data_IF_701242258313
#
_entry.id   IF_701242258313
#
_cell.length_a   1.000
_cell.length_b   1.000
_cell.length_c   1.000
_cell.angle_alpha   90.00
_cell.angle_beta   90.00
_cell.angle_gamma   90.00
#
_symmetry.space_group_name_H-M   'P 1'
#
loop_
_entity.id
_entity.type
_entity.pdbx_description
1 polymer ?
#
# COMPACT_ATOMS: atom_id res chain seq x y z
N UNK A 1 0.56 -5.51 0.25
CA UNK A 1 -0.93 -5.70 -0.35
C UNK A 1 -1.90 -6.71 0.10
N UNK A 2 -1.19 -7.94 0.76
CA UNK A 2 -1.76 -8.71 1.82
C UNK A 2 -2.27 -8.09 2.88
N UNK A 3 -1.28 -7.35 3.49
CA UNK A 3 -1.42 -6.18 4.75
C UNK A 3 -3.02 -5.34 4.69
N UNK A 4 -2.70 -4.62 3.79
CA UNK A 4 -3.97 -3.97 3.29
C UNK A 4 -5.12 -4.67 2.92
N UNK A 5 -5.05 -5.82 2.75
CA UNK A 5 -6.64 -6.75 2.24
C UNK A 5 -6.71 -7.00 3.49
N UNK A 6 -6.15 -7.10 4.64
CA UNK A 6 -6.54 -8.53 6.07
C UNK A 6 -6.94 -7.10 6.41
N UNK A 7 -6.28 -5.90 6.92
CA UNK A 7 -6.45 -4.36 7.66
C UNK A 7 -7.73 -3.90 6.72
N UNK A 8 -8.43 -4.08 5.46
CA UNK A 8 -9.71 -4.10 5.11
C UNK A 8 -10.83 -5.03 5.05
N UNK A 9 -10.29 -5.97 5.16
CA UNK A 9 -11.29 -6.84 5.93
C UNK A 9 -11.39 -6.56 7.50
N UNK A 10 -10.49 -6.17 7.87
CA UNK A 10 -10.55 -5.84 9.77
C UNK A 10 -11.64 -4.94 10.21
N UNK A 11 -11.31 -3.79 9.21
CA UNK A 11 -12.23 -2.83 8.70
C UNK A 11 -13.88 -2.85 8.71
N UNK A 12 -14.02 -3.77 7.62
CA UNK A 12 -15.12 -4.62 7.34
C UNK A 12 -16.22 -5.37 8.48
N UNK A 13 -15.48 -6.31 9.12
CA UNK A 13 -15.99 -7.02 10.42
C UNK A 13 -16.21 -6.11 11.45
N UNK A 14 -15.16 -4.70 11.74
CA UNK A 14 -15.72 -4.18 12.52
C UNK A 14 -16.84 -3.08 12.54
N UNK A 15 -16.95 -2.71 11.37
CA UNK A 15 -18.50 -2.35 10.73
C UNK A 15 -19.94 -3.38 10.48
N UNK A 16 -20.06 -4.50 10.82
CA UNK A 16 -20.53 -5.22 10.69
C UNK A 16 -21.49 -5.83 9.71
N UNK A 17 -20.17 -5.84 8.91
CA UNK A 17 -20.00 -6.53 7.55
C UNK A 17 -20.24 -5.21 6.57
N UNK A 18 -20.52 -4.35 6.45
CA UNK A 18 -20.88 -2.73 5.65
C UNK A 18 -19.56 -2.87 5.14
N UNK A 19 -19.12 -2.72 3.46
CA UNK A 19 -18.05 -2.90 3.19
C UNK A 19 -18.34 -1.33 2.40
N UNK A 20 -19.03 -0.79 2.11
CA UNK A 20 -19.17 1.34 1.71
C UNK A 20 -18.65 2.03 2.75
N UNK A 21 -17.49 2.53 2.07
CA UNK A 21 -16.57 3.27 2.69
C UNK A 21 -17.18 5.00 2.74
N UNK A 22 -18.47 5.37 2.31
CA UNK A 22 -19.20 6.51 2.59
C UNK A 22 -19.97 6.34 3.30
N UNK A 23 -20.37 5.18 4.33
CA UNK A 23 -20.95 5.14 5.68
C UNK A 23 -19.94 4.67 7.21
N UNK A 24 -18.24 4.71 6.52
CA UNK A 24 -17.65 4.88 7.30
C UNK A 24 -16.99 6.02 7.87
N UNK A 25 -15.60 6.37 8.64
CA UNK A 25 -15.87 7.94 9.40
C UNK A 25 -15.04 7.69 10.77
N UNK A 26 -14.46 7.77 11.53
CA UNK A 26 -13.76 8.17 12.44
C UNK A 26 -13.50 6.44 12.82
N UNK A 27 -12.77 4.99 12.52
CA UNK A 27 -12.71 4.35 12.73
C UNK A 27 -11.55 3.84 13.23
N UNK A 28 -10.27 4.90 13.43
CA UNK A 28 -9.00 5.09 14.13
C UNK A 28 -9.65 5.25 15.88
N UNK A 29 -10.41 5.65 16.16
CA UNK A 29 -10.65 5.96 17.59
C UNK A 29 -11.02 4.40 18.01
N UNK A 30 -11.67 3.49 17.09
CA UNK A 30 -12.01 2.76 17.60
C UNK A 30 -11.31 1.35 17.30
N UNK A 31 -10.94 1.27 16.10
CA UNK A 31 -9.75 0.48 15.70
C UNK A 31 -8.14 0.97 15.56
N UNK A 32 -7.62 1.20 16.76
CA UNK A 32 -6.10 1.36 16.84
C UNK A 32 -5.01 0.77 16.01
N UNK A 33 -5.36 -0.70 16.06
CA UNK A 33 -4.32 -1.39 15.48
C UNK A 33 -4.75 -1.26 13.96
N UNK A 34 -6.17 -1.82 13.66
CA UNK A 34 -6.51 -1.63 12.23
C UNK A 34 -5.92 -0.39 11.49
N UNK A 35 -6.09 0.67 12.29
CA UNK A 35 -6.00 2.01 11.50
C UNK A 35 -4.53 2.35 11.65
N UNK A 36 -3.16 1.91 12.64
CA UNK A 36 -1.82 2.11 12.08
C UNK A 36 -1.22 1.00 11.19
N UNK A 37 -1.90 -0.36 11.03
CA UNK A 37 -1.41 -1.66 9.97
C UNK A 37 -1.98 -0.62 8.75
N UNK A 38 -3.31 -0.46 8.62
CA UNK A 38 -3.55 0.19 7.15
C UNK A 38 -2.87 1.46 6.74
N UNK A 39 -2.27 2.45 7.81
CA UNK A 39 -1.30 3.24 7.56
C UNK A 39 0.01 2.74 6.99
N UNK A 40 0.53 2.07 7.53
CA UNK A 40 1.95 1.22 6.87
C UNK A 40 1.40 0.36 6.13
N UNK A 41 0.56 -0.27 5.61
CA UNK A 41 0.22 -0.87 3.93
C UNK A 41 0.59 0.28 3.08
N UNK A 42 -0.36 1.51 3.43
CA UNK A 42 -0.32 2.65 2.30
C UNK A 42 0.72 2.81 2.14
N UNK A 43 1.25 3.50 3.23
CA UNK A 43 3.10 4.03 2.59
C UNK A 43 3.90 2.76 2.53
N UNK A 44 3.89 1.84 2.60
CA UNK A 44 4.68 0.77 1.53
C UNK A 44 4.18 0.51 0.12
N UNK A 45 2.70 0.57 0.19
CA UNK A 45 2.04 0.73 -1.00
C UNK A 45 2.48 2.21 -2.06
N UNK A 46 2.60 3.11 -1.97
CA UNK A 46 3.08 4.53 -2.22
C UNK A 46 4.25 4.00 -2.95
N UNK A 47 5.14 3.58 -2.03
CA UNK A 47 6.55 3.45 -1.91
C UNK A 47 7.18 4.67 -1.16
N UNK A 48 6.70 4.90 -0.33
CA UNK A 48 7.50 6.02 0.64
C UNK A 48 8.69 5.75 1.04
N UNK A 49 9.80 6.39 1.48
CA UNK A 49 11.08 6.18 1.23
C UNK A 49 11.36 5.31 2.79
N UNK A 50 11.82 4.54 2.45
CA UNK A 50 12.33 3.10 3.75
C UNK A 50 11.37 2.41 4.07
N UNK A 51 10.12 1.87 3.23
CA UNK A 51 9.45 0.96 3.07
C UNK A 51 9.94 0.09 2.01
N UNK A 52 9.68 -1.31 2.10
CA UNK A 52 10.22 -2.49 1.21
C UNK A 52 9.47 -1.90 -0.24
N UNK A 53 8.09 -0.97 0.06
CA UNK A 53 7.64 -1.04 -2.02
C UNK A 53 8.49 0.04 -1.85
N UNK A 54 9.33 1.12 -1.56
CA UNK A 54 10.09 1.84 -2.29
C UNK A 54 10.99 1.24 -2.77
N UNK A 55 12.00 0.14 -2.47
CA UNK A 55 12.65 -0.57 -2.77
C UNK A 55 12.60 -0.98 -4.42
N UNK A 56 11.93 -1.53 -4.58
CA UNK A 56 11.04 -2.60 -5.79
C UNK A 56 10.66 -1.54 -6.51
N UNK A 57 9.78 -0.25 -5.82
CA UNK A 57 9.21 0.57 -7.38
C UNK A 57 10.21 1.37 -7.92
N UNK A 58 10.89 2.08 -6.85
CA UNK A 58 11.51 2.75 -7.68
C UNK A 58 12.74 2.20 -8.69
N UNK A 59 13.30 0.96 -8.20
CA UNK A 59 13.96 0.32 -9.24
C UNK A 59 13.36 -0.10 -10.47
N UNK A 60 12.20 0.13 -10.38
CA UNK A 60 11.13 -0.61 -11.78
C UNK A 60 10.99 0.91 -12.57
N UNK A 61 10.89 2.08 -11.64
CA UNK A 61 10.83 3.00 -12.53
C UNK A 61 12.30 3.71 -12.79
N UNK A 62 13.36 3.50 -12.31
CA UNK A 62 14.49 3.91 -12.96
C UNK A 62 15.03 2.75 -14.12
N UNK A 63 14.46 1.26 -13.96
CA UNK A 63 14.58 0.52 -15.55
C UNK A 63 13.97 1.16 -16.70
N UNK A 64 13.01 1.12 -16.34
CA UNK A 64 12.25 1.78 -17.55
C UNK A 64 12.38 3.41 -17.74
N UNK A 65 12.95 4.24 -17.30
CA UNK A 65 13.95 5.17 -17.77
C UNK A 65 15.19 5.06 -18.30
N UNK A 66 15.93 4.00 -17.83
CA UNK A 66 17.16 3.82 -18.46
C UNK A 66 17.12 3.07 -19.81
N UNK A 67 16.03 2.31 -20.05
CA UNK A 67 15.53 1.36 -20.65
C UNK A 67 15.80 1.74 -22.22
N UNK A 68 16.52 1.30 -23.20
CA UNK A 68 16.83 1.65 -24.80
C UNK A 68 15.68 1.11 -25.76
N UNK A 69 14.68 0.38 -24.91
CA UNK A 69 13.52 -0.42 -25.90
C UNK A 69 12.66 0.47 -26.40
N UNK A 70 12.13 -0.03 -27.50
CA UNK A 70 10.91 0.84 -28.26
C UNK A 70 9.78 1.11 -26.89
N UNK A 71 9.13 2.21 -27.05
CA UNK A 71 8.22 2.28 -26.39
C UNK A 71 8.58 2.10 -24.39
N UNK A 72 9.65 2.65 -24.20
CA UNK A 72 10.08 2.61 -22.88
C UNK A 72 9.84 4.48 -22.55
N UNK A 73 9.49 5.39 -22.85
CA UNK A 73 9.44 6.81 -22.78
C UNK A 73 7.75 6.61 -22.42
N UNK A 74 7.48 6.14 -23.17
CA UNK A 74 5.87 5.69 -22.61
C UNK A 74 5.72 4.76 -21.30
N UNK A 75 6.47 3.49 -21.05
CA UNK A 75 6.02 2.96 -20.21
C UNK A 75 6.94 3.77 -18.89
N UNK A 76 7.77 4.73 -19.09
CA UNK A 76 8.28 5.52 -17.99
C UNK A 76 7.19 6.69 -17.28
N UNK A 77 6.45 7.17 -18.63
CA UNK A 77 5.68 7.92 -18.08
C UNK A 77 3.99 7.08 -17.28
N UNK A 78 3.73 6.42 -18.24
CA UNK A 78 2.70 5.37 -17.03
C UNK A 78 3.04 5.11 -15.97
N UNK A 79 4.09 5.12 -15.48
CA UNK A 79 4.32 4.19 -14.20
C UNK A 79 4.90 5.36 -13.05
N UNK A 80 5.19 6.64 -14.30
CA UNK A 80 5.37 8.16 -13.18
C UNK A 80 3.58 8.42 -12.76
N UNK A 81 3.12 8.51 -13.93
CA UNK A 81 1.35 8.82 -13.15
C UNK A 81 1.10 7.94 -12.69
N UNK A 82 0.95 6.54 -12.37
CA UNK A 82 0.28 5.57 -11.57
C UNK A 82 0.93 5.93 -9.56
N UNK A 83 2.40 6.58 -9.59
CA UNK A 83 2.41 6.88 -8.37
C UNK A 83 1.69 7.78 -8.00
N UNK A 84 0.97 8.80 -8.60
CA UNK A 84 0.81 10.14 -8.06
C UNK A 84 -1.02 9.27 -8.01
N UNK A 85 -1.55 8.40 -8.86
CA UNK A 85 -3.25 8.00 -8.81
C UNK A 85 -3.03 6.74 -7.40
N UNK A 86 -1.77 5.82 -7.57
CA UNK A 86 -1.40 5.52 -6.65
C UNK A 86 -1.95 6.10 -5.12
N UNK A 87 -0.89 7.02 -5.00
CA UNK A 87 -0.93 8.00 -3.41
C UNK A 87 -2.44 8.68 -3.23
N UNK A 88 -3.11 8.89 -4.64
CA UNK A 88 -4.32 9.45 -4.42
C UNK A 88 -5.34 8.58 -3.88
N UNK A 89 -5.59 7.31 -4.71
CA UNK A 89 -6.59 6.60 -3.92
C UNK A 89 -6.27 6.30 -2.89
N UNK A 90 -5.19 5.85 -2.34
CA UNK A 90 -5.12 5.23 -1.22
C UNK A 90 -4.72 5.94 -0.26
N UNK A 91 -4.55 6.98 -0.33
CA UNK A 91 -4.88 8.23 0.76
C UNK A 91 -6.40 8.63 1.01
N UNK A 92 -6.97 8.67 0.00
CA UNK A 92 -8.37 9.03 -0.55
C UNK A 92 -9.31 7.76 0.71
N UNK A 93 -8.95 6.52 0.45
CA UNK A 93 -9.61 5.46 1.07
C UNK A 93 -9.35 5.74 2.78
N UNK A 94 -7.93 5.75 3.17
CA UNK A 94 -7.69 5.94 4.26
C UNK A 94 -7.78 6.86 5.08
N UNK A 95 -8.58 8.27 4.97
CA UNK A 95 -9.05 9.46 5.08
C UNK A 95 -10.67 9.12 5.42
N UNK A 96 -11.23 8.64 4.60
CA UNK A 96 -12.58 8.01 4.12
C UNK A 96 -13.13 7.30 5.16
N UNK A 97 -12.16 6.75 5.80
CA UNK A 97 -12.15 5.11 6.59
C UNK A 97 -12.38 5.41 7.70
N UNK A 98 -10.62 6.15 8.47
CA UNK A 98 -10.22 5.80 9.51
C UNK A 98 -10.00 7.39 10.13
N UNK A 99 -10.84 8.62 9.27
CA UNK A 99 -10.89 9.83 9.69
C UNK A 99 -12.16 10.64 9.26
N UNK A 100 -12.31 11.76 9.72
CA UNK A 100 -13.80 12.36 9.34
C UNK A 100 -15.03 12.25 10.51
N UNK A 101 -16.22 12.40 10.28
CA UNK A 101 -17.59 12.30 10.74
C UNK A 101 -17.72 10.64 10.75
N UNK A 102 -18.17 10.43 12.04
CA UNK A 102 -18.37 9.17 12.14
C UNK A 102 -20.43 9.09 11.20
N UNK A 103 -20.12 8.97 10.09
CA UNK A 103 -21.10 8.78 9.21
C UNK A 103 -22.70 7.89 9.15
N UNK A 104 -21.58 6.61 9.77
CA UNK A 104 -23.17 5.52 10.21
C UNK A 104 -24.04 5.97 10.89
N UNK A 105 -24.25 6.92 11.41
CA UNK A 105 -24.68 7.75 12.69
C UNK A 105 -26.13 8.46 11.78
N UNK A 106 -25.59 8.71 11.10
CA UNK A 106 -26.54 9.84 9.83
C UNK A 106 -27.03 8.92 9.02
N UNK A 107 -26.79 7.83 8.82
CA UNK A 107 -27.75 7.14 7.39
C UNK A 107 -28.85 6.48 8.33
N UNK A 108 -30.00 6.84 7.26
CA UNK A 108 -31.67 6.31 7.74
C UNK A 108 -31.65 5.18 8.34
N UNK A 109 -32.59 5.02 9.47
CA UNK A 109 -32.49 3.72 10.10
C UNK A 109 -33.81 3.09 8.74
N UNK A 110 -33.30 2.00 8.39
CA UNK A 110 -34.10 0.81 7.41
C UNK A 110 -34.92 0.09 8.15
N UNK A 111 -36.52 1.13 8.45
CA UNK A 111 -37.50 0.27 9.07
C UNK A 111 -38.02 -1.20 7.66
N UNK A 112 -37.15 -2.03 8.21
CA UNK A 112 -37.64 -3.61 7.43
C UNK A 112 -38.92 -4.20 8.21
N UNK A 113 -39.79 -4.01 7.68
CA UNK A 113 -41.13 -4.52 7.97
C UNK A 113 -41.61 -5.76 7.18
N UNK A 114 -40.26 -6.52 6.99
CA UNK A 114 -40.55 -8.01 6.53
C UNK A 114 -40.03 -9.38 7.16
N UNK A 115 -40.46 -9.62 7.99
CA UNK A 115 -39.73 -10.73 7.82
C UNK A 115 -39.18 -11.82 7.28
N UNK A 116 -37.63 -11.70 7.25
CA UNK A 116 -36.89 -12.61 6.62
C UNK A 116 -35.61 -12.49 7.40
N UNK A 117 -35.33 -14.03 7.50
CA UNK A 117 -33.81 -13.71 8.56
C UNK A 117 -32.42 -13.41 7.18
N UNK A 118 -32.53 -11.84 7.20
CA UNK A 118 -31.45 -11.05 6.50
C UNK A 118 -30.89 -10.46 7.44
N UNK A 119 -29.37 -10.96 7.31
CA UNK A 119 -28.39 -10.17 7.96
C UNK A 119 -28.38 -8.71 7.86
N UNK A 120 -28.62 -8.12 9.06
CA UNK A 120 -28.57 -6.55 9.06
C UNK A 120 -26.93 -6.45 8.80
N UNK A 121 -26.76 -6.20 7.76
CA UNK A 121 -25.95 -5.42 7.39
C UNK A 121 -25.44 -3.84 7.15
N UNK A 122 -24.10 -3.39 8.78
CA UNK A 122 -23.64 -2.42 9.16
C UNK A 122 -24.50 -2.10 10.47
N UNK A 123 -23.19 -1.05 10.70
CA UNK A 123 -23.78 -0.64 12.10
C UNK A 123 -24.82 0.36 12.41
N UNK A 124 -25.80 -0.04 13.95
CA UNK A 124 -26.97 0.93 13.96
C UNK A 124 -26.15 2.13 14.27
N UNK A 125 -27.71 3.59 14.87
CA UNK A 125 -26.96 4.55 14.53
C UNK A 125 -26.32 4.39 16.37
N UNK A 126 -26.38 3.95 17.14
CA UNK A 126 -26.16 4.01 19.26
C UNK A 126 -24.98 2.50 18.53
N UNK A 127 -24.43 1.82 17.71
CA UNK A 127 -23.55 0.69 18.35
C UNK A 127 -22.28 1.56 17.74
N UNK A 128 -20.95 0.98 18.03
CA UNK A 128 -19.81 1.29 18.13
C UNK A 128 -19.12 0.62 17.03
N UNK A 129 -18.40 1.10 16.07
CA UNK A 129 -17.10 -0.24 15.59
C UNK A 129 -16.10 -0.54 16.91
N UNK A 130 -16.04 -2.05 16.67
CA UNK A 130 -15.00 -2.27 17.70
C UNK A 130 -13.12 -2.99 16.45
N UNK A 131 -12.38 -3.26 17.30
CA UNK A 131 -11.39 -3.67 17.18
C UNK A 131 -11.68 -5.42 17.01
N UNK A 132 -10.82 -5.71 15.64
CA UNK A 132 -10.91 -7.12 15.48
C UNK A 132 -10.16 -7.99 16.38
N UNK A 133 -10.39 -9.05 16.83
CA UNK A 133 -9.72 -10.40 17.99
C UNK A 133 -8.70 -9.97 17.45
N UNK A 134 -7.72 -10.96 18.50
CA UNK A 134 -6.12 -10.89 18.24
C UNK A 134 -5.97 -11.69 17.48
N UNK A 135 -6.92 -12.56 16.66
CA UNK A 135 -6.43 -13.78 15.81
C UNK A 135 -6.13 -13.19 14.27
N UNK A 136 -7.00 -11.81 14.06
CA UNK A 136 -7.26 -11.16 13.09
C UNK A 136 -5.80 -10.28 13.34
N UNK A 137 -5.97 -9.41 14.45
CA UNK A 137 -4.88 -7.99 14.77
C UNK A 137 -3.56 -8.94 14.76
N UNK A 138 -3.16 -10.18 15.24
CA UNK A 138 -1.62 -10.43 15.26
C UNK A 138 -1.37 -10.69 13.78
N UNK A 139 -1.64 -11.12 13.12
CA UNK A 139 -1.17 -11.46 11.47
C UNK A 139 -1.07 -9.96 11.07
N UNK A 140 -1.95 -9.49 10.77
CA UNK A 140 -2.06 -7.90 10.74
C UNK A 140 -0.23 -7.14 11.47
N UNK A 141 0.44 -7.06 12.17
CA UNK A 141 1.25 -6.63 13.13
C UNK A 141 2.43 -7.70 12.32
N UNK A 142 2.61 -8.80 12.35
CA UNK A 142 3.05 -9.70 11.66
C UNK A 142 3.28 -9.50 10.61
N UNK A 143 2.47 -8.74 9.29
CA UNK A 143 3.12 -8.53 8.05
C UNK A 143 3.06 -6.97 7.86
N UNK A 144 2.76 -6.23 8.48
CA UNK A 144 3.46 -4.61 9.15
C UNK A 144 5.04 -4.79 9.47
N UNK A 145 5.67 -5.03 9.97
CA UNK A 145 6.81 -5.10 10.38
C UNK A 145 7.87 -5.26 9.49
N UNK A 146 7.53 -6.77 8.24
CA UNK A 146 8.50 -6.78 7.24
C UNK A 146 7.58 -5.90 6.29
N UNK A 147 6.95 -5.23 6.32
CA UNK A 147 6.30 -4.15 5.14
C UNK A 147 7.02 -2.87 5.77
N UNK A 148 7.84 -2.91 6.43
CA UNK A 148 8.54 -1.50 6.71
C UNK A 148 9.84 -1.80 6.54
N UNK A 149 10.58 -2.74 6.96
CA UNK A 149 12.09 -3.41 7.34
C UNK A 149 12.96 -4.45 5.94
N UNK A 150 12.26 -4.83 5.10
CA UNK A 150 12.35 -6.06 4.79
C UNK A 150 13.19 -5.52 2.98
N UNK A 151 12.72 -4.31 2.71
CA UNK A 151 13.10 -3.66 1.42
C UNK A 151 14.56 -3.31 1.54
N UNK A 152 15.23 -3.05 3.07
CA UNK A 152 16.17 -2.69 2.97
C UNK A 152 17.41 -3.79 3.19
N UNK A 153 17.21 -4.95 3.47
CA UNK A 153 17.97 -5.75 4.21
C UNK A 153 17.66 -7.22 2.76
N UNK A 154 16.64 -6.74 1.76
CA UNK A 154 16.69 -7.38 0.84
C UNK A 154 16.65 -7.17 -0.23
N UNK A 155 16.77 -5.50 -0.72
CA UNK A 155 17.53 -4.87 -2.31
C UNK A 155 18.71 -5.66 -3.09
N UNK A 156 19.36 -5.54 -1.99
CA UNK A 156 20.90 -5.59 -2.36
C UNK A 156 21.17 -7.25 -2.66
N UNK A 157 20.81 -8.19 -1.30
CA UNK A 157 20.92 -10.04 -2.17
C UNK A 157 19.94 -10.15 -3.01
N UNK A 158 19.36 -9.49 -3.12
CA UNK A 158 18.27 -10.37 -4.58
C UNK A 158 17.77 -9.62 -5.54
N UNK A 159 17.86 -8.53 -5.73
CA UNK A 159 18.22 -7.13 -6.98
C UNK A 159 19.67 -7.45 -7.24
N UNK A 160 20.86 -6.93 -6.53
CA UNK A 160 22.27 -6.45 -7.58
C UNK A 160 22.72 -7.77 -6.92
N UNK A 161 22.97 -8.28 -6.01
CA UNK A 161 23.55 -9.66 -5.44
C UNK A 161 23.33 -10.84 -6.66
N UNK A 162 23.71 -12.04 -5.76
CA UNK A 162 23.51 -13.56 -6.70
C UNK A 162 22.50 -14.56 -6.13
N UNK A 163 21.58 -14.05 -5.72
CA UNK A 163 20.23 -14.33 -4.88
C UNK A 163 19.40 -15.36 -6.30
N UNK A 164 19.42 -14.62 -6.91
CA UNK A 164 18.46 -15.57 -8.18
C UNK A 164 19.39 -15.77 -9.74
N UNK A 165 20.82 -15.94 -9.05
CA UNK A 165 21.79 -15.74 -10.20
C UNK A 165 21.60 -17.21 -11.64
N UNK A 166 21.23 -18.30 -10.93
CA UNK A 166 20.41 -19.92 -11.00
C UNK A 166 19.23 -19.79 -11.70
N UNK A 167 18.92 -19.09 -11.54
CA UNK A 167 17.05 -18.92 -11.48
C UNK A 167 16.46 -18.08 -12.46
N UNK A 168 17.40 -16.79 -12.55
CA UNK A 168 17.09 -16.09 -13.60
C UNK A 168 18.44 -16.09 -14.23
N UNK A 169 18.21 -15.96 -15.70
CA UNK A 169 19.34 -15.15 -16.82
C UNK A 169 18.71 -14.26 -17.21
N UNK A 170 19.79 -13.32 -17.28
CA UNK A 170 19.54 -11.84 -18.42
C UNK A 170 20.83 -11.62 -18.65
N UNK A 171 20.72 -11.70 -20.48
CA UNK A 171 21.02 -11.10 -21.47
C UNK A 171 21.81 -9.76 -21.23
N UNK A 172 23.00 -9.78 -20.68
CA UNK A 172 23.56 -8.34 -20.62
C UNK A 172 24.28 -7.51 -21.75
N UNK A 173 24.12 -8.20 -22.57
CA UNK A 173 24.52 -7.79 -23.75
C UNK A 173 23.82 -7.27 -24.79
N UNK A 174 21.96 -7.95 -24.61
CA UNK A 174 20.97 -7.29 -25.21
C UNK A 174 19.92 -6.47 -24.61
N UNK A 175 20.44 -6.61 -23.10
CA UNK A 175 20.05 -5.66 -22.19
C UNK A 175 20.21 -5.03 -21.23
N UNK A 176 21.83 -4.16 -21.39
CA UNK A 176 22.40 -3.75 -20.71
C UNK A 176 21.80 -2.72 -18.69
N UNK A 177 20.22 -2.33 -19.27
CA UNK A 177 20.16 -1.63 -18.03
C UNK A 177 20.16 -2.77 -16.11
N UNK A 178 19.99 -3.60 -16.10
CA UNK A 178 20.19 -4.04 -14.36
C UNK A 178 21.88 -4.32 -14.99
N UNK A 179 22.82 -4.33 -15.44
CA UNK A 179 24.29 -3.69 -15.28
C UNK A 179 24.57 -2.54 -15.38
N UNK A 180 24.13 -1.13 -15.74
CA UNK A 180 23.70 0.06 -15.57
C UNK A 180 23.53 0.47 -14.17
N UNK A 181 22.03 -0.22 -13.86
CA UNK A 181 21.29 -0.17 -12.30
C UNK A 181 22.25 -0.21 -11.14
N UNK A 182 23.03 -1.47 -11.39
CA UNK A 182 24.29 -1.93 -10.78
C UNK A 182 25.26 -1.33 -10.02
N UNK A 183 25.67 -0.67 -11.47
CA UNK A 183 26.92 0.17 -11.45
C UNK A 183 26.42 1.44 -10.37
N UNK A 184 24.81 2.38 -10.82
CA UNK A 184 25.01 2.85 -9.79
C UNK A 184 24.47 2.89 -8.56
N UNK A 185 23.82 1.49 -8.25
CA UNK A 185 23.60 0.98 -6.67
C UNK A 185 24.93 1.16 -5.80
N UNK A 186 24.62 2.39 -4.86
CA UNK A 186 25.38 2.85 -3.67
C UNK A 186 25.19 2.35 -2.92
N UNK A 187 23.98 1.44 -2.68
CA UNK A 187 23.45 0.81 -1.17
C UNK A 187 21.95 1.36 -0.68
N UNK A 188 21.43 0.74 -0.01
CA UNK A 188 19.77 0.94 0.27
C UNK A 188 19.37 2.47 0.94
N UNK A 189 20.41 3.19 1.20
CA UNK A 189 20.45 4.58 2.21
C UNK A 189 20.60 5.50 1.32
N UNK A 190 22.04 5.35 -0.03
CA UNK A 190 22.23 6.06 -1.20
C UNK A 190 20.89 6.02 -1.82
N UNK A 191 20.04 4.93 -2.28
CA UNK A 191 18.76 5.29 -2.96
C UNK A 191 17.47 5.97 -2.24
N UNK A 192 17.34 6.01 -1.41
CA UNK A 192 16.58 6.91 0.03
C UNK A 192 17.02 8.43 -0.08
N UNK A 193 18.40 8.29 -0.45
CA UNK A 193 19.28 10.17 -0.85
C UNK A 193 18.82 10.47 -2.17
N UNK A 194 19.19 9.37 -3.26
CA UNK A 194 18.66 9.62 -4.22
C UNK A 194 17.15 10.07 -4.69
N UNK A 195 16.40 9.62 -4.33
CA UNK A 195 14.81 10.04 -4.13
C UNK A 195 14.35 10.94 -3.60
N UNK A 196 14.98 11.57 -3.12
CA UNK A 196 14.55 13.64 -2.89
C UNK A 196 15.08 14.49 -3.95
N UNK A 197 15.69 13.83 -5.10
CA UNK A 197 16.27 14.56 -5.90
C UNK A 197 15.07 13.78 -7.37
N UNK A 198 14.04 13.19 -7.49
CA UNK A 198 13.71 12.52 -8.22
C UNK A 198 12.22 12.70 -8.25
N UNK A 199 11.62 13.13 -9.26
CA UNK A 199 9.83 13.18 -9.24
C UNK A 199 9.03 12.43 -8.06
N UNK A 200 9.12 11.20 -8.65
CA UNK A 200 8.36 10.28 -7.86
C UNK A 200 8.48 10.39 -6.64
N UNK A 201 8.78 11.15 -5.92
CA UNK A 201 8.85 11.47 -4.36
C UNK A 201 7.36 12.45 -4.65
N UNK A 202 7.97 13.01 -5.06
CA UNK A 202 7.09 14.68 -4.92
C UNK A 202 5.49 14.14 -5.97
N UNK A 203 6.00 13.13 -6.59
CA UNK A 203 4.09 12.64 -7.31
C UNK A 203 3.85 11.82 -5.65
N UNK A 204 4.19 11.18 -5.61
CA UNK A 204 3.89 10.30 -4.15
C UNK A 204 3.31 11.48 -3.25
N UNK A 205 3.87 12.17 -2.91
CA UNK A 205 3.26 13.29 -1.65
C UNK A 205 1.80 14.24 -2.39
N UNK A 206 2.48 14.66 -3.80
CA UNK A 206 0.98 15.28 -4.32
C UNK A 206 -0.14 14.15 -4.52
N UNK A 207 -0.22 13.12 -4.82
CA UNK A 207 -1.42 12.90 -4.38
C UNK A 207 -2.13 11.97 -3.28
#
# INVERSE_FOLDING_TARGET
KALLFLAAGSAIIGMHHDQDMRHMGNLKKYMPITWITMLLGNLALIGTPFFSGFYSKDSIIEAAHASTLPGSGFAYFAVLASVFVTAFYAFRQYFMVFHGKEKWRELPEHHDDHHGDEHHHGLGKNDNPHESPWVVTLPLILLAIPSVVIGYFAIEPMLYGDFFKDAIYVNTEEHPTMALLKEEFHGPLAMVAHSLQTPVLYLAIAG
#
